data_IF_841821953867
#
_entry.id   IF_841821953867
#
_cell.length_a   1.000
_cell.length_b   1.000
_cell.length_c   1.000
_cell.angle_alpha   90.00
_cell.angle_beta   90.00
_cell.angle_gamma   90.00
#
_symmetry.space_group_name_H-M   'P 1'
#
loop_
_entity.id
_entity.type
_entity.pdbx_description
1 polymer ?
#
# COMPACT_ATOMS: atom_id res chain seq x y z
N UNK A 1 -15.16 -3.32 -27.96
CA UNK A 1 -15.44 -4.28 -26.87
C UNK A 1 -14.15 -5.01 -26.41
N UNK A 2 -13.51 -3.90 -25.60
CA UNK A 2 -12.48 -4.63 -24.91
C UNK A 2 -12.44 -4.83 -23.53
N UNK A 3 -12.95 -6.31 -23.55
CA UNK A 3 -12.71 -6.78 -22.29
C UNK A 3 -11.51 -7.20 -21.84
N UNK A 4 -10.33 -6.38 -21.07
CA UNK A 4 -9.76 -6.49 -20.53
C UNK A 4 -10.10 -7.14 -19.08
N UNK A 5 -10.54 -8.31 -18.61
CA UNK A 5 -10.51 -9.10 -17.10
C UNK A 5 -8.82 -9.02 -16.78
N UNK A 6 -8.44 -8.19 -16.12
CA UNK A 6 -7.18 -8.85 -15.41
C UNK A 6 -7.30 -9.31 -14.28
N UNK A 7 -7.41 -10.69 -14.67
CA UNK A 7 -7.32 -11.33 -13.76
C UNK A 7 -6.55 -10.46 -11.98
N UNK A 8 -7.41 -10.13 -11.23
CA UNK A 8 -6.22 -10.23 -9.73
C UNK A 8 -6.03 -11.39 -8.98
N UNK A 9 -5.03 -12.36 -9.69
CA UNK A 9 -4.70 -13.45 -9.00
C UNK A 9 -4.58 -13.20 -7.76
N UNK A 10 -5.03 -13.36 -6.73
CA UNK A 10 -5.11 -13.05 -5.28
C UNK A 10 -3.60 -14.25 -5.18
N UNK A 11 -2.02 -13.49 -4.66
CA UNK A 11 -0.85 -14.05 -4.22
C UNK A 11 -1.24 -15.09 -3.09
N UNK A 12 -2.15 -14.96 -2.25
CA UNK A 12 -3.03 -15.95 -1.39
C UNK A 12 -3.39 -17.03 -1.96
N UNK A 13 -3.56 -17.49 -3.23
CA UNK A 13 -4.61 -18.64 -4.07
C UNK A 13 -2.96 -19.44 -4.47
N UNK A 14 -2.37 -18.08 -4.74
CA UNK A 14 -1.15 -19.06 -5.91
C UNK A 14 -0.11 -19.56 -4.42
N UNK A 15 -0.42 -18.73 -3.59
CA UNK A 15 0.39 -19.76 -2.25
C UNK A 15 -0.05 -20.92 -1.56
N UNK A 16 -1.38 -20.75 -1.23
CA UNK A 16 -2.28 -22.25 -1.22
C UNK A 16 -1.65 -23.43 -2.00
N UNK A 17 -2.19 -23.25 -3.75
CA UNK A 17 -1.73 -23.75 -4.54
C UNK A 17 -0.52 -24.65 -4.64
N UNK A 18 0.82 -23.50 -4.16
CA UNK A 18 2.09 -24.57 -3.88
C UNK A 18 2.35 -25.16 -3.04
N UNK A 19 1.71 -24.92 -1.75
CA UNK A 19 1.62 -25.81 -0.86
C UNK A 19 0.73 -26.85 -0.93
N UNK A 20 -0.67 -27.31 -1.72
CA UNK A 20 -0.71 -27.97 -1.88
C UNK A 20 -0.11 -29.13 -2.53
N UNK A 21 0.42 -28.82 -3.59
CA UNK A 21 1.51 -29.48 -4.72
C UNK A 21 2.73 -29.95 -3.76
N UNK A 22 3.10 -29.66 -2.94
CA UNK A 22 3.72 -29.99 -2.18
C UNK A 22 3.86 -30.96 -1.16
N UNK A 23 2.33 -31.06 -0.72
CA UNK A 23 1.62 -32.13 0.01
C UNK A 23 1.24 -33.35 -1.19
N UNK A 24 0.86 -33.38 -2.18
CA UNK A 24 0.58 -33.88 -2.90
C UNK A 24 1.81 -34.89 -3.58
N UNK A 25 3.13 -34.56 -3.42
CA UNK A 25 4.00 -34.52 -3.82
C UNK A 25 5.27 -34.96 -2.56
N UNK A 26 4.79 -34.79 -1.18
CA UNK A 26 5.11 -35.81 -0.26
C UNK A 26 4.27 -37.16 -0.54
N UNK A 27 3.46 -37.08 -0.58
CA UNK A 27 2.47 -38.19 -0.62
C UNK A 27 2.73 -39.36 -1.76
N UNK A 28 3.48 -38.89 -2.87
CA UNK A 28 3.18 -39.47 -3.90
C UNK A 28 4.31 -40.54 -3.98
N UNK A 29 5.13 -39.81 -2.62
CA UNK A 29 6.70 -40.15 -2.60
C UNK A 29 7.40 -41.05 -1.52
N UNK A 30 6.24 -41.24 -0.91
CA UNK A 30 5.49 -42.39 0.25
C UNK A 30 6.32 -44.03 -0.04
N UNK A 31 6.05 -44.44 -1.93
CA UNK A 31 6.48 -45.45 -2.25
C UNK A 31 7.36 -46.10 -2.43
N UNK A 32 8.86 -44.96 -1.89
CA UNK A 32 9.91 -45.22 -2.48
C UNK A 32 11.05 -45.80 -1.08
N UNK A 33 11.97 -46.76 -1.24
CA UNK A 33 12.79 -47.30 -0.04
C UNK A 33 14.16 -46.19 0.56
N UNK A 34 14.34 -44.95 -0.25
CA UNK A 34 15.87 -44.74 -0.05
C UNK A 34 15.22 -43.50 0.91
N UNK A 35 15.47 -43.25 2.50
CA UNK A 35 15.07 -42.30 3.21
C UNK A 35 15.91 -41.15 3.24
N UNK A 36 17.12 -40.97 2.54
CA UNK A 36 18.19 -40.40 2.82
C UNK A 36 18.14 -38.96 1.62
N UNK A 37 17.56 -39.54 0.39
CA UNK A 37 16.97 -38.95 -0.35
C UNK A 37 15.72 -37.62 -0.44
N UNK A 38 14.82 -38.48 0.53
CA UNK A 38 13.59 -37.64 0.81
C UNK A 38 13.98 -36.58 1.61
N UNK A 39 14.75 -36.41 2.70
CA UNK A 39 15.38 -35.96 3.53
C UNK A 39 16.16 -34.36 2.91
N UNK A 40 16.62 -34.62 1.46
CA UNK A 40 17.11 -33.85 0.53
C UNK A 40 15.97 -32.97 0.06
N UNK A 41 15.24 -33.99 -0.73
CA UNK A 41 14.05 -33.13 -1.82
C UNK A 41 13.22 -32.40 -0.61
N UNK A 42 12.99 -33.07 0.45
CA UNK A 42 12.04 -32.25 1.56
C UNK A 42 12.82 -31.34 1.96
N UNK A 43 13.71 -31.12 2.27
CA UNK A 43 14.78 -29.92 2.64
C UNK A 43 14.25 -28.79 1.60
N UNK A 44 15.04 -29.12 0.30
CA UNK A 44 14.86 -27.99 -1.06
C UNK A 44 13.77 -27.78 -0.82
N UNK A 45 12.35 -28.40 -1.13
CA UNK A 45 11.33 -28.00 -1.50
C UNK A 45 11.05 -26.61 -0.44
N UNK A 46 11.31 -27.13 1.32
CA UNK A 46 11.05 -26.20 2.36
C UNK A 46 12.30 -24.58 1.76
N UNK A 47 13.21 -24.94 1.59
CA UNK A 47 13.92 -24.05 1.34
C UNK A 47 13.27 -23.16 -0.23
N UNK A 48 12.52 -23.91 -0.63
CA UNK A 48 12.56 -23.23 -2.25
C UNK A 48 11.34 -22.19 -1.57
N UNK A 49 10.35 -22.69 -0.70
CA UNK A 49 8.97 -22.35 -0.52
C UNK A 49 9.15 -21.00 0.21
N UNK A 50 10.01 -21.04 1.46
CA UNK A 50 10.62 -20.15 2.37
C UNK A 50 11.50 -18.88 1.16
N UNK A 51 12.09 -19.07 0.53
CA UNK A 51 12.45 -18.29 -0.60
C UNK A 51 11.19 -17.77 -1.51
N UNK A 52 10.32 -18.14 -1.96
CA UNK A 52 9.01 -17.72 -2.76
C UNK A 52 8.27 -17.07 -1.99
N UNK A 53 7.93 -17.52 -0.53
CA UNK A 53 7.29 -16.57 0.46
C UNK A 53 8.52 -15.32 0.60
N UNK A 54 9.48 -14.90 1.07
CA UNK A 54 10.22 -14.19 1.40
C UNK A 54 10.27 -13.23 0.21
N UNK A 55 9.75 -13.32 -1.29
CA UNK A 55 9.55 -12.93 -2.62
C UNK A 55 8.09 -12.33 -2.39
N UNK A 56 7.35 -12.80 -2.08
CA UNK A 56 5.45 -12.24 -1.93
C UNK A 56 5.85 -11.25 -0.93
N UNK A 57 6.19 -11.62 0.53
CA UNK A 57 6.51 -10.76 1.40
C UNK A 57 7.03 -9.30 1.07
N UNK A 58 7.95 -9.12 0.11
CA UNK A 58 8.78 -8.05 -0.03
C UNK A 58 7.41 -6.85 -0.22
N UNK A 59 7.63 -5.90 0.67
CA UNK A 59 6.76 -4.81 1.46
C UNK A 59 6.42 -4.08 -0.24
N UNK A 60 5.01 -4.01 -1.13
CA UNK A 60 5.08 -3.26 -1.90
C UNK A 60 4.94 -2.11 -1.40
N UNK A 61 6.06 -1.04 -1.79
CA UNK A 61 6.50 0.13 -1.46
C UNK A 61 4.86 0.83 -1.94
N UNK A 62 4.72 2.10 -1.15
CA UNK A 62 3.82 3.45 -1.36
C UNK A 62 3.74 4.00 -2.58
N UNK A 63 3.34 3.63 -3.01
CA UNK A 63 3.83 4.95 -4.70
C UNK A 63 2.96 6.09 -4.42
N UNK A 64 3.53 7.16 -4.54
CA UNK A 64 2.59 8.48 -5.06
C UNK A 64 3.46 9.00 -5.98
N UNK A 65 2.55 9.08 -6.64
CA UNK A 65 3.27 10.19 -8.23
C UNK A 65 1.99 11.04 -8.45
N UNK A 66 2.97 11.97 -9.22
CA UNK A 66 2.44 12.95 -9.89
C UNK A 66 2.81 12.93 -11.38
N UNK A 67 1.22 12.28 -12.32
CA UNK A 67 1.14 11.70 -13.31
C UNK A 67 0.33 13.20 -13.89
N UNK A 68 0.60 13.14 -15.41
CA UNK A 68 -0.23 13.93 -16.24
C UNK A 68 -1.41 14.92 -15.65
N UNK A 69 -1.82 13.97 -15.81
CA UNK A 69 -3.42 14.45 -15.32
C UNK A 69 -4.03 14.30 -14.01
N UNK A 70 -3.51 14.26 -13.22
CA UNK A 70 -3.47 14.23 -11.60
C UNK A 70 -2.58 13.67 -10.83
N UNK A 71 -3.02 13.75 -9.28
CA UNK A 71 -2.23 13.52 -8.05
C UNK A 71 -2.84 11.37 -8.27
N UNK A 72 -1.81 10.51 -7.88
CA UNK A 72 -2.17 9.22 -7.95
C UNK A 72 -1.32 8.98 -6.42
N UNK A 73 -1.99 8.56 -6.04
CA UNK A 73 -1.23 7.95 -4.73
C UNK A 73 -2.25 6.41 -4.26
N UNK A 74 -0.98 5.77 -3.88
CA UNK A 74 -1.09 3.89 -3.37
C UNK A 74 -0.37 4.02 -2.35
N UNK A 75 -1.11 3.54 -1.48
CA UNK A 75 -0.66 2.42 -0.35
C UNK A 75 -1.45 1.58 0.07
N UNK A 76 -1.36 0.26 1.27
CA UNK A 76 -1.99 -0.35 1.90
C UNK A 76 -3.60 -0.27 2.15
N UNK A 77 -4.37 -1.32 0.82
CA UNK A 77 -5.76 -1.45 0.32
C UNK A 77 -6.30 0.04 0.20
N UNK A 78 -5.35 1.22 -0.57
CA UNK A 78 -5.81 1.73 -1.55
C UNK A 78 -4.90 2.77 -2.33
N UNK A 79 -6.09 3.07 -3.38
CA UNK A 79 -5.28 3.17 -4.26
C UNK A 79 -6.50 4.49 -4.84
N UNK A 80 -6.11 5.61 -5.14
CA UNK A 80 -6.68 6.89 -4.88
C UNK A 80 -6.43 7.88 -6.55
N UNK A 81 -7.04 8.49 -7.56
CA UNK A 81 -6.32 9.29 -8.43
C UNK A 81 -7.02 10.34 -7.81
N UNK A 82 -6.90 11.58 -8.23
CA UNK A 82 -7.52 12.96 -7.84
C UNK A 82 -7.03 13.86 -9.31
N UNK A 83 -7.68 13.93 -10.10
CA UNK A 83 -7.24 14.98 -10.96
C UNK A 83 -6.87 16.55 -10.39
N UNK A 84 -5.86 17.26 -10.81
CA UNK A 84 -5.47 18.57 -10.65
C UNK A 84 -6.28 19.44 -10.47
N UNK A 85 -7.60 19.19 -11.21
CA UNK A 85 -8.99 20.41 -11.91
C UNK A 85 -9.64 20.19 -10.46
N UNK A 86 -9.61 18.97 -9.21
CA UNK A 86 -10.56 18.70 -8.38
C UNK A 86 -9.57 19.25 -6.91
N UNK A 87 -8.72 19.39 -6.84
CA UNK A 87 -7.79 19.67 -5.45
C UNK A 87 -7.97 21.11 -6.00
N UNK A 88 -8.67 21.13 -4.55
CA UNK A 88 -9.16 22.56 -3.83
C UNK A 88 -8.01 23.35 -2.96
N UNK A 89 -7.17 22.23 -1.90
CA UNK A 89 -6.03 22.67 -1.59
C UNK A 89 -4.94 21.63 -1.12
N UNK A 90 -3.63 21.69 -1.08
CA UNK A 90 -3.01 21.23 -0.31
C UNK A 90 -1.73 21.98 0.93
N UNK A 91 -1.88 20.94 1.92
CA UNK A 91 -1.78 21.41 3.10
C UNK A 91 -0.40 20.43 3.53
N UNK A 92 0.57 20.95 4.53
CA UNK A 92 1.91 20.11 4.91
C UNK A 92 1.55 20.14 6.32
N UNK A 93 1.24 19.42 7.15
CA UNK A 93 1.38 19.00 8.38
C UNK A 93 2.20 18.42 9.19
N UNK A 94 2.19 18.46 10.60
CA UNK A 94 2.89 17.82 11.41
C UNK A 94 2.53 16.33 12.07
N UNK A 95 1.36 16.61 12.47
CA UNK A 95 0.48 15.68 13.51
C UNK A 95 -1.34 15.47 12.52
N UNK A 96 -1.80 14.64 12.59
CA UNK A 96 -2.58 13.95 11.95
C UNK A 96 -3.76 13.60 13.39
N UNK A 97 -4.66 13.71 13.67
CA UNK A 97 -5.18 13.07 14.42
C UNK A 97 -6.43 11.96 13.31
N UNK A 98 -5.68 10.24 13.47
CA UNK A 98 -6.39 9.79 12.36
C UNK A 98 -7.78 9.21 12.38
N UNK A 99 -8.49 9.24 13.84
CA UNK A 99 -9.56 8.81 14.26
C UNK A 99 -9.68 7.45 14.38
N UNK A 100 -11.09 6.57 14.12
CA UNK A 100 -11.49 5.74 13.75
C UNK A 100 -11.57 5.01 12.02
N UNK A 101 -10.92 3.74 12.38
CA UNK A 101 -10.82 3.34 11.14
C UNK A 101 -12.05 2.51 10.37
N UNK A 102 -12.68 2.97 9.28
CA UNK A 102 -13.98 2.52 8.63
C UNK A 102 -14.20 1.58 7.81
N UNK A 103 -12.51 1.27 7.39
CA UNK A 103 -12.30 0.23 6.62
C UNK A 103 -10.93 0.41 5.35
N UNK A 104 -10.18 -0.70 5.51
CA UNK A 104 -9.01 -0.69 5.04
C UNK A 104 -7.96 -1.54 5.70
N UNK A 105 -6.62 -1.31 6.08
CA UNK A 105 -5.67 -1.74 6.77
C UNK A 105 -5.19 -0.77 8.10
N UNK A 106 -4.63 -1.05 9.18
CA UNK A 106 -4.20 -0.26 10.20
C UNK A 106 -3.44 -1.53 10.83
N UNK A 107 -1.97 -1.21 10.24
CA UNK A 107 -0.56 -2.05 11.26
C UNK A 107 0.42 -1.37 11.95
N UNK A 108 0.78 -1.77 12.86
CA UNK A 108 1.88 -1.03 13.62
C UNK A 108 2.49 0.04 12.03
N UNK A 109 3.53 -0.85 11.20
CA UNK A 109 3.67 0.42 10.16
C UNK A 109 3.20 1.41 9.55
N UNK A 110 1.72 0.69 8.98
CA UNK A 110 1.97 1.55 7.86
C UNK A 110 0.21 1.32 8.11
N UNK A 111 -0.89 2.45 7.84
CA UNK A 111 -2.32 2.97 7.59
C UNK A 111 -2.36 3.04 6.32
N UNK A 112 -4.03 2.49 6.27
CA UNK A 112 -4.43 2.53 4.59
C UNK A 112 -5.84 2.30 4.70
N UNK A 113 -6.50 3.01 3.86
CA UNK A 113 -7.90 3.18 3.58
C UNK A 113 -8.55 4.25 3.95
N UNK A 114 -9.83 3.90 4.61
CA UNK A 114 -10.83 4.45 5.36
C UNK A 114 -10.76 4.95 6.03
N UNK A 115 -10.66 6.39 6.45
CA UNK A 115 -10.81 6.70 8.17
C UNK A 115 -12.26 7.98 8.63
N UNK A 116 -12.08 7.93 9.66
CA UNK A 116 -13.08 9.37 9.94
C UNK A 116 -12.64 9.66 11.54
N UNK A 117 -12.65 10.82 11.22
CA UNK A 117 -12.03 12.07 12.10
C UNK A 117 -12.90 13.22 12.55
N UNK A 118 -13.27 13.80 13.50
CA UNK A 118 -13.88 15.08 13.77
C UNK A 118 -13.32 16.27 12.69
N UNK A 119 -12.42 16.34 12.18
CA UNK A 119 -11.93 17.84 11.42
C UNK A 119 -12.28 17.22 9.78
N UNK A 120 -12.41 15.87 9.14
CA UNK A 120 -12.50 15.70 8.17
C UNK A 120 -13.28 15.12 7.57
N UNK A 121 -14.29 14.25 8.82
CA UNK A 121 -15.44 13.58 8.69
C UNK A 121 -14.61 12.30 7.91
N UNK A 122 -15.25 11.37 6.96
CA UNK A 122 -14.75 10.53 6.44
C UNK A 122 -13.96 10.73 5.05
N UNK A 123 -12.58 10.16 5.13
CA UNK A 123 -11.64 10.36 4.23
C UNK A 123 -10.62 8.89 4.26
N UNK A 124 -9.93 9.19 3.15
CA UNK A 124 -9.03 8.40 2.26
C UNK A 124 -7.24 8.65 3.35
N UNK A 125 -6.69 7.60 3.55
CA UNK A 125 -5.76 7.57 4.29
C UNK A 125 -4.56 6.85 3.41
N UNK A 126 -3.06 7.19 3.45
CA UNK A 126 -2.31 6.54 3.24
C UNK A 126 -0.50 7.04 3.88
N UNK A 127 -0.66 6.36 5.43
CA UNK A 127 0.67 6.59 5.87
C UNK A 127 1.59 5.37 6.65
N UNK A 128 2.72 6.18 6.69
CA UNK A 128 3.54 5.61 7.82
C UNK A 128 3.63 6.36 8.72
N UNK A 129 3.43 5.36 9.77
CA UNK A 129 3.28 5.40 11.08
C UNK A 129 4.29 6.44 12.01
N UNK A 130 5.79 5.89 11.35
CA UNK A 130 7.06 6.62 11.64
C UNK A 130 7.20 8.10 11.03
N UNK A 131 6.87 8.72 10.34
CA UNK A 131 6.74 9.90 9.41
C UNK A 131 6.23 10.84 10.08
N UNK A 132 6.26 11.85 10.36
CA UNK A 132 5.40 12.96 11.37
C UNK A 132 5.42 13.91 10.58
N UNK A 133 5.45 13.81 8.55
CA UNK A 133 5.06 15.08 8.15
C UNK A 133 3.97 14.09 7.42
N UNK A 134 2.23 15.14 7.10
CA UNK A 134 1.59 14.35 5.91
C UNK A 134 1.06 15.40 5.45
N UNK A 135 1.03 15.23 4.16
CA UNK A 135 0.11 15.77 3.17
C UNK A 135 -1.20 15.65 3.15
N UNK A 136 -1.52 16.63 3.43
CA UNK A 136 -3.56 16.51 3.01
C UNK A 136 -4.00 17.63 1.96
N UNK A 137 -4.39 17.01 1.35
CA UNK A 137 -4.97 16.85 -0.01
C UNK A 137 -6.98 16.81 -0.14
N UNK A 138 -7.18 18.16 -0.34
CA UNK A 138 -8.87 18.31 -0.46
C UNK A 138 -9.03 18.88 -1.79
N UNK A 139 -10.53 18.06 -1.88
CA UNK A 139 -11.19 17.97 -3.45
C UNK A 139 -12.50 19.03 -3.42
N UNK A 140 -12.70 19.42 -4.46
CA UNK A 140 -14.15 19.89 -4.68
C UNK A 140 -15.13 19.08 -4.20
N UNK A 141 -15.37 17.57 -4.46
CA UNK A 141 -16.61 16.77 -4.03
C UNK A 141 -16.06 16.32 -2.27
N UNK A 142 -15.39 17.15 -1.57
CA UNK A 142 -15.37 16.90 -0.50
C UNK A 142 -14.21 15.91 0.23
N UNK A 143 -14.13 15.48 -0.65
CA UNK A 143 -12.89 13.88 -0.54
C UNK A 143 -11.41 14.74 0.30
N UNK A 144 -11.44 14.48 1.17
CA UNK A 144 -10.03 14.37 2.08
C UNK A 144 -9.41 13.18 1.78
N UNK A 145 -7.68 13.74 1.07
CA UNK A 145 -7.02 12.38 1.23
C UNK A 145 -5.86 12.82 2.04
N UNK A 146 -5.30 12.35 3.02
CA UNK A 146 -3.81 12.25 3.42
C UNK A 146 -2.99 10.90 3.82
N UNK A 147 -1.46 11.64 3.02
CA UNK A 147 -0.57 10.72 2.81
C UNK A 147 0.95 11.28 3.16
N UNK A 148 1.57 10.33 3.79
CA UNK A 148 3.37 10.83 3.74
C UNK A 148 3.82 9.40 2.99
N UNK A 149 5.22 10.00 2.43
CA UNK A 149 6.23 9.31 1.77
C UNK A 149 7.10 8.47 3.13
N UNK A 150 8.08 8.09 2.50
CA UNK A 150 9.33 6.80 3.04
C UNK A 150 9.71 7.50 4.32
N UNK A 151 9.92 9.11 4.12
CA UNK A 151 10.81 10.29 4.98
C UNK A 151 10.23 11.17 4.89
N UNK A 152 10.40 12.24 6.03
CA UNK A 152 9.43 13.41 5.94
C UNK A 152 10.41 14.23 4.96
N UNK A 153 11.24 14.21 4.52
CA UNK A 153 12.28 14.68 4.14
C UNK A 153 11.59 14.96 2.19
N UNK A 154 11.25 13.62 1.81
CA UNK A 154 10.66 12.94 0.57
C UNK A 154 9.16 13.65 0.84
N UNK A 155 8.36 13.06 1.66
CA UNK A 155 6.74 13.91 2.01
C UNK A 155 7.45 15.66 1.57
N UNK A 156 7.62 16.37 2.45
CA UNK A 156 8.30 17.87 2.25
C UNK A 156 8.37 18.19 0.66
N UNK A 157 9.65 17.45 -0.03
CA UNK A 157 9.66 17.39 -1.30
C UNK A 157 8.76 16.97 -2.69
N UNK A 158 7.51 16.24 -1.87
CA UNK A 158 6.86 15.82 -2.96
C UNK A 158 5.21 16.99 -2.70
N UNK A 159 5.28 16.94 -1.64
CA UNK A 159 4.20 18.43 -0.97
C UNK A 159 4.79 19.62 -1.83
N UNK A 160 5.81 19.94 -1.72
CA UNK A 160 6.43 21.38 -3.03
C UNK A 160 6.37 21.17 -4.35
N UNK A 161 6.76 19.89 -4.63
CA UNK A 161 6.30 19.56 -6.61
C UNK A 161 4.84 19.76 -6.23
N UNK A 162 4.23 19.27 -5.92
CA UNK A 162 2.75 18.91 -5.66
C UNK A 162 1.95 20.61 -5.78
N UNK A 163 2.36 21.18 -4.87
CA UNK A 163 1.59 22.85 -4.65
C UNK A 163 2.10 23.36 -5.89
N UNK A 164 3.43 23.56 -6.66
CA UNK A 164 3.97 23.99 -7.65
C UNK A 164 2.94 23.20 -8.82
N UNK A 165 2.95 21.83 -9.01
CA UNK A 165 2.11 21.67 -10.61
C UNK A 165 0.76 22.06 -10.27
N UNK A 166 -0.27 22.56 -8.76
CA UNK A 166 -1.43 22.74 -8.79
C UNK A 166 -1.44 24.55 -8.52
N UNK A 167 -0.45 24.71 -8.32
CA UNK A 167 -0.78 26.60 -8.14
C UNK A 167 -1.31 26.82 -6.53
N UNK A 168 -1.25 25.61 -5.88
CA UNK A 168 -2.39 25.56 -4.81
C UNK A 168 -0.93 25.41 -3.67
N UNK A 169 0.11 26.68 -3.65
CA UNK A 169 0.84 26.54 -2.65
C UNK A 169 0.75 27.11 -0.96
N UNK A 170 1.48 27.12 0.05
CA UNK A 170 1.40 26.79 1.42
C UNK A 170 0.50 28.01 1.87
N UNK A 171 -0.50 27.16 2.99
CA UNK A 171 -0.89 28.26 4.17
C UNK A 171 -0.30 27.23 4.90
N UNK A 172 1.04 27.92 5.49
CA UNK A 172 1.37 27.38 6.96
C UNK A 172 -0.02 27.46 7.36
N UNK A 173 -0.29 26.78 8.82
CA UNK A 173 -0.91 26.62 9.91
C UNK A 173 0.43 27.34 10.94
N UNK A 174 0.73 28.26 10.99
CA UNK A 174 1.48 28.86 12.37
C UNK A 174 0.23 28.19 13.54
N UNK A 175 0.83 27.60 14.43
CA UNK A 175 0.81 27.35 15.68
C UNK A 175 1.93 27.44 16.41
#
# INVERSE_FOLDING_TARGET
>A
MKITGRANISWLLVAAIIVLAIVILMIAVLGYENIGMYILLTAAVLVLTFLLLAIVLKDRKTASELGYDGLTVRGAMLSVKIPYSDITSVEIRDEINFGLRVGGYAGMKRLGGKFRNSEFGVYDLSAIVSVKKYIVVRSNNRRVLVFNLETEAETVSFYERLSKWTGRGPKTTDN
#
